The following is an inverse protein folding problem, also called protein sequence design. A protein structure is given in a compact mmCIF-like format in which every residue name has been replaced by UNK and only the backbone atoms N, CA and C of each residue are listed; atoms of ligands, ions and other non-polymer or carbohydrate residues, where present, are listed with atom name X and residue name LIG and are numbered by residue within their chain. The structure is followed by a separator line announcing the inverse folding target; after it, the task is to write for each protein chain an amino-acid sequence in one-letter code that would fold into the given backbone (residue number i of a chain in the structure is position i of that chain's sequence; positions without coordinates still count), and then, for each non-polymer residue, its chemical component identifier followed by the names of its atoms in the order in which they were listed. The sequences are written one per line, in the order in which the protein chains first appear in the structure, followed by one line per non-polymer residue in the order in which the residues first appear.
data_IF_452367189712
#
_entry.id   IF_452367189712
#
_cell.length_a   1.000
_cell.length_b   1.000
_cell.length_c   1.000
_cell.angle_alpha   90.00
_cell.angle_beta   90.00
_cell.angle_gamma   90.00
#
_symmetry.space_group_name_H-M   'P 1'
#
loop_
_entity.id
_entity.type
_entity.pdbx_description
1 polymer ?
#
# COMPACT_ATOMS: atom_id res chain seq x y z
N UNK A 1 -19.39 -11.76 3.70
CA UNK A 1 -19.66 -13.33 3.28
C UNK A 1 -19.13 -13.59 1.77
N UNK A 2 -17.53 -13.40 1.18
CA UNK A 2 -17.30 -13.37 0.47
C UNK A 2 -16.14 -14.48 0.34
N UNK A 3 -15.46 -14.92 1.58
CA UNK A 3 -14.67 -16.04 1.59
C UNK A 3 -15.05 -17.18 1.12
N UNK A 4 -16.03 -17.92 1.06
CA UNK A 4 -16.44 -19.15 0.50
C UNK A 4 -16.38 -19.20 -1.16
N UNK A 5 -16.58 -18.49 -1.90
CA UNK A 5 -16.99 -18.16 -3.30
C UNK A 5 -15.58 -18.65 -4.24
N UNK A 6 -14.21 -17.62 -3.58
CA UNK A 6 -12.76 -18.05 -4.28
C UNK A 6 -12.40 -19.28 -4.07
N UNK A 7 -12.54 -20.01 -3.32
CA UNK A 7 -12.08 -21.94 -3.14
C UNK A 7 -12.63 -22.64 -4.50
N UNK A 8 -13.46 -22.21 -5.21
CA UNK A 8 -14.08 -22.92 -6.56
C UNK A 8 -12.84 -22.84 -7.67
N UNK A 9 -12.18 -21.40 -7.37
CA UNK A 9 -11.41 -21.09 -8.82
C UNK A 9 -10.22 -21.30 -8.85
N UNK A 10 -9.31 -22.01 -7.99
CA UNK A 10 -7.92 -22.25 -7.84
C UNK A 10 -7.45 -22.11 -6.83
N UNK A 11 -8.16 -21.43 -5.61
CA UNK A 11 -7.60 -21.12 -4.51
C UNK A 11 -6.58 -20.21 -4.50
N UNK A 12 -6.93 -18.80 -3.76
CA UNK A 12 -6.29 -17.95 -3.42
C UNK A 12 -4.45 -17.92 -2.79
N UNK A 13 -4.15 -17.92 -2.91
CA UNK A 13 -2.47 -17.85 -2.29
C UNK A 13 -1.71 -16.69 -1.50
N UNK A 14 -1.38 -16.11 -0.79
CA UNK A 14 -0.91 -14.98 -0.05
C UNK A 14 0.25 -15.10 0.37
N UNK A 15 0.99 -14.12 -0.16
CA UNK A 15 2.40 -14.07 0.39
C UNK A 15 2.35 -12.98 1.48
N UNK A 16 3.44 -13.80 2.81
CA UNK A 16 2.94 -12.95 4.02
C UNK A 16 4.82 -12.34 4.41
N UNK A 17 5.13 -11.01 4.37
CA UNK A 17 6.39 -10.61 4.82
C UNK A 17 6.74 -10.98 6.53
N UNK A 18 7.07 -12.02 6.26
CA UNK A 18 8.00 -12.74 7.57
C UNK A 18 8.76 -12.00 8.41
N UNK A 19 8.98 -10.23 8.18
CA UNK A 19 10.37 -9.67 9.06
C UNK A 19 9.92 -9.72 10.74
N UNK A 20 10.08 -7.84 11.52
CA UNK A 20 9.50 -7.98 12.43
C UNK A 20 8.02 -7.70 12.26
N UNK A 21 7.95 -8.19 13.20
CA UNK A 21 5.85 -8.72 13.50
C UNK A 21 5.20 -9.51 12.29
N UNK A 22 6.57 -10.55 12.34
CA UNK A 22 5.69 -11.34 11.15
C UNK A 22 4.43 -12.38 11.37
N UNK A 23 4.55 -12.88 12.56
CA UNK A 23 3.50 -13.90 13.48
C UNK A 23 2.52 -12.81 13.58
N UNK A 24 2.66 -11.54 13.68
CA UNK A 24 1.34 -11.14 13.84
C UNK A 24 0.56 -10.71 12.77
N UNK A 25 1.41 -10.04 11.41
CA UNK A 25 0.93 -10.06 10.29
C UNK A 25 0.32 -11.15 9.63
N UNK A 26 0.95 -12.21 9.90
CA UNK A 26 0.31 -13.55 9.37
C UNK A 26 -0.89 -13.93 10.38
N UNK A 27 -1.24 -13.39 11.15
CA UNK A 27 -2.57 -13.61 12.02
C UNK A 27 -3.74 -12.42 11.67
N UNK A 28 -3.41 -11.47 11.14
CA UNK A 28 -4.09 -10.33 10.90
C UNK A 28 -4.50 -10.99 9.22
N UNK A 29 -3.59 -11.27 8.60
CA UNK A 29 -3.68 -11.96 6.91
C UNK A 29 -4.99 -13.10 7.25
N UNK A 30 -5.01 -14.09 8.42
CA UNK A 30 -5.62 -15.18 8.29
C UNK A 30 -6.91 -14.88 8.57
N UNK A 31 -7.02 -13.66 9.67
CA UNK A 31 -8.04 -13.24 10.04
C UNK A 31 -9.12 -12.30 9.18
N UNK A 32 -8.21 -11.88 8.28
CA UNK A 32 -8.81 -11.06 7.12
C UNK A 32 -9.04 -11.91 5.88
N UNK A 33 -8.29 -12.88 5.37
CA UNK A 33 -8.36 -13.80 4.49
C UNK A 33 -9.48 -14.70 4.13
N UNK A 34 -8.97 -15.33 5.71
CA UNK A 34 -9.31 -16.91 6.42
C UNK A 34 -8.61 -17.82 6.89
N UNK A 35 -8.83 -18.78 7.68
CA UNK A 35 -7.52 -19.27 8.19
C UNK A 35 -6.99 -20.28 6.98
N UNK A 36 -8.04 -20.95 6.24
CA UNK A 36 -7.75 -21.99 5.20
C UNK A 36 -6.68 -21.40 4.14
N UNK A 37 -6.80 -20.20 3.51
CA UNK A 37 -6.00 -19.22 2.95
C UNK A 37 -4.72 -19.99 2.52
N UNK A 38 -4.14 -20.09 1.33
CA UNK A 38 -2.82 -20.57 1.45
C UNK A 38 -1.71 -19.35 1.59
N UNK A 39 -0.46 -19.64 2.34
CA UNK A 39 0.23 -18.65 2.74
C UNK A 39 1.56 -19.34 2.50
N UNK A 40 2.28 -18.59 1.89
CA UNK A 40 3.65 -18.29 1.40
C UNK A 40 4.74 -17.42 2.58
N UNK A 41 5.68 -17.64 2.59
CA UNK A 41 6.47 -16.93 3.71
C UNK A 41 7.34 -15.66 3.26
N UNK A 42 7.91 -15.09 3.22
CA UNK A 42 9.12 -14.50 2.77
C UNK A 42 9.50 -13.65 3.88
N UNK A 43 11.29 -13.53 3.76
CA UNK A 43 12.28 -12.85 4.72
C UNK A 43 11.88 -11.30 4.88
N UNK A 44 11.36 -10.81 3.36
CA UNK A 44 11.55 -9.29 3.83
C UNK A 44 10.18 -8.43 2.59
N UNK A 45 10.36 -7.50 2.40
CA UNK A 45 9.07 -6.90 1.31
C UNK A 45 9.75 -7.18 -0.15
N UNK A 46 10.90 -7.31 -0.42
CA UNK A 46 11.11 -7.04 -1.82
C UNK A 46 10.86 -8.45 -2.08
N UNK A 47 11.53 -9.52 -1.49
CA UNK A 47 10.66 -11.34 -1.70
C UNK A 47 9.22 -11.26 -1.88
N UNK A 48 9.02 -10.42 -1.03
CA UNK A 48 6.98 -10.59 -0.71
C UNK A 48 6.58 -10.06 -1.87
N UNK A 49 6.82 -9.36 -2.43
CA UNK A 49 6.88 -8.34 -3.71
C UNK A 49 7.07 -9.17 -4.85
N UNK A 50 7.94 -9.39 -5.26
CA UNK A 50 8.67 -10.20 -6.52
C UNK A 50 7.47 -11.39 -6.38
N UNK A 51 7.35 -12.01 -5.39
CA UNK A 51 6.03 -13.68 -5.48
C UNK A 51 4.74 -13.27 -6.27
N UNK A 52 4.30 -11.89 -6.38
CA UNK A 52 3.06 -11.75 -6.60
C UNK A 52 3.51 -11.11 -8.66
N UNK A 53 4.56 -11.29 -9.20
CA UNK A 53 4.98 -11.27 -10.45
C UNK A 53 5.44 -12.04 -10.53
N UNK A 54 5.64 -13.17 -10.26
CA UNK A 54 6.04 -14.80 -10.39
C UNK A 54 4.91 -15.62 -11.20
N UNK A 55 5.84 -16.61 -11.91
CA UNK A 55 4.84 -17.55 -12.49
C UNK A 55 4.09 -18.42 -11.73
N UNK A 56 2.94 -18.71 -11.39
CA UNK A 56 2.31 -19.44 -10.37
C UNK A 56 3.11 -19.02 -8.86
N UNK A 57 2.70 -17.78 -9.15
CA UNK A 57 2.77 -16.65 -7.58
C UNK A 57 1.79 -16.93 -6.73
N UNK A 58 1.98 -15.62 -5.62
CA UNK A 58 0.50 -15.50 -4.83
C UNK A 58 0.02 -13.92 -5.55
N UNK A 59 -1.13 -14.62 -4.90
CA UNK A 59 -2.62 -13.76 -5.41
C UNK A 59 -2.43 -11.85 -4.81
N UNK A 60 -1.78 -12.01 -3.57
CA UNK A 60 -1.58 -11.40 -2.94
C UNK A 60 -0.69 -11.03 -1.89
N UNK A 61 -0.06 -10.29 -1.60
CA UNK A 61 0.63 -9.70 -0.48
C UNK A 61 0.77 -8.90 0.33
N UNK A 62 0.91 -9.22 1.32
CA UNK A 62 0.24 -8.39 3.00
C UNK A 62 2.09 -8.04 3.86
N UNK A 63 2.05 -6.78 3.64
CA UNK A 63 3.53 -6.02 3.87
C UNK A 63 3.34 -4.95 4.79
N UNK A 64 4.35 -4.64 5.68
CA UNK A 64 4.37 -4.04 6.85
C UNK A 64 3.97 -2.91 6.50
N UNK A 65 3.32 -2.46 7.91
CA UNK A 65 3.06 -0.99 7.92
C UNK A 65 4.33 0.01 7.04
N UNK A 66 3.27 1.32 6.44
CA UNK A 66 3.93 1.78 5.27
C UNK A 66 4.86 2.62 6.96
N UNK A 67 6.37 3.15 6.32
CA UNK A 67 6.90 4.26 7.13
C UNK A 67 8.31 4.67 6.39
N UNK A 68 9.09 5.08 7.15
CA UNK A 68 10.08 5.93 6.14
C UNK A 68 11.73 5.40 6.91
N UNK A 69 11.83 4.04 7.52
CA UNK A 69 12.83 3.77 8.11
C UNK A 69 13.54 3.59 7.09
N UNK A 70 15.05 3.67 7.24
CA UNK A 70 16.01 3.02 6.39
C UNK A 70 16.54 1.44 6.31
N UNK A 71 15.67 0.74 6.59
CA UNK A 71 15.73 -0.76 6.41
C UNK A 71 14.83 -0.72 5.59
N UNK A 72 14.88 -2.28 4.86
CA UNK A 72 14.10 -2.37 3.52
C UNK A 72 12.56 -2.59 4.36
N UNK A 73 12.20 -2.78 5.42
CA UNK A 73 11.09 -2.66 5.86
C UNK A 73 10.40 -1.57 5.99
N UNK A 74 11.21 -0.16 6.36
CA UNK A 74 10.53 0.55 6.69
C UNK A 74 10.58 1.98 5.27
N UNK A 75 10.90 1.51 4.08
CA UNK A 75 10.88 1.98 2.66
C UNK A 75 10.36 1.43 1.51
N UNK A 76 9.51 0.14 1.68
CA UNK A 76 9.29 -0.84 0.82
C UNK A 76 8.24 -0.33 -0.40
N UNK A 77 7.72 0.47 -0.03
CA UNK A 77 6.31 1.21 -1.06
C UNK A 77 7.17 1.88 -2.40
N UNK A 78 8.91 2.48 -2.48
CA UNK A 78 9.18 2.97 -3.39
C UNK A 78 9.20 1.66 -4.33
N UNK A 79 9.15 0.63 -3.97
CA UNK A 79 8.81 -0.82 -5.36
C UNK A 79 8.29 -0.73 -6.22
N UNK A 80 7.18 -0.28 -5.37
CA UNK A 80 5.60 -0.50 -6.35
C UNK A 80 5.70 0.74 -7.28
N UNK A 81 6.56 1.97 -7.43
CA UNK A 81 6.67 2.81 -8.40
C UNK A 81 7.44 2.39 -9.94
N UNK A 82 8.43 1.27 -9.51
CA UNK A 82 9.48 1.32 -11.17
C UNK A 82 8.65 -0.22 -11.51
N UNK A 83 7.59 -0.98 -10.99
CA UNK A 83 7.19 -2.50 -11.46
C UNK A 83 6.45 -2.31 -13.00
N UNK A 84 7.07 -3.35 -13.05
CA UNK A 84 6.07 -4.12 -14.31
C UNK A 84 5.85 -5.80 -14.25
N UNK A 85 4.56 -5.83 -14.24
CA UNK A 85 2.99 -5.21 -14.03
C UNK A 85 3.06 -4.48 -12.91
N UNK A 86 2.40 -3.35 -13.11
CA UNK A 86 2.34 -2.48 -11.59
C UNK A 86 1.41 -3.15 -10.39
N UNK A 87 2.04 -2.83 -9.30
CA UNK A 87 1.54 -3.18 -8.39
C UNK A 87 0.91 -1.93 -7.32
N UNK A 88 -0.34 -2.73 -6.89
CA UNK A 88 -1.02 -1.70 -6.17
C UNK A 88 -1.64 -2.11 -4.79
N UNK A 89 -1.64 -1.10 -3.76
CA UNK A 89 -2.20 -0.98 -2.48
C UNK A 89 -3.32 -1.83 -2.47
N UNK A 90 -4.07 -2.39 -2.24
CA UNK A 90 -5.65 -1.74 -2.46
C UNK A 90 -6.34 -2.48 -0.97
N UNK A 91 -5.60 -2.96 0.14
CA UNK A 91 -6.08 -3.20 1.33
C UNK A 91 -4.86 -2.75 2.54
N UNK A 92 -5.72 -1.90 3.44
CA UNK A 92 -5.42 -1.91 5.16
C UNK A 92 -5.77 -2.27 5.87
N UNK A 93 -5.24 -3.98 6.68
CA UNK A 93 -6.00 -4.59 7.51
C UNK A 93 -5.09 -4.60 9.25
N UNK A 94 -5.68 -4.53 10.02
CA UNK A 94 -7.51 -4.93 10.00
C UNK A 94 -8.39 -3.46 9.62
N UNK A 95 -8.75 -3.78 8.73
CA UNK A 95 -9.98 -3.25 8.20
C UNK A 95 -11.29 -2.42 9.65
N UNK A 96 -11.49 -3.41 10.74
CA UNK A 96 -12.23 -2.80 12.03
C UNK A 96 -10.96 -2.65 12.73
N UNK A 97 -10.74 -1.69 13.32
CA UNK A 97 -9.44 -0.96 13.93
C UNK A 97 -9.80 -1.25 15.48
N UNK A 98 -10.98 -1.34 16.05
CA UNK A 98 -11.42 -1.57 17.27
C UNK A 98 -11.40 -3.02 18.02
N UNK A 99 -10.26 -3.31 18.47
CA UNK A 99 -10.17 -5.10 18.81
C UNK A 99 -10.85 -5.16 19.67
N UNK A 100 -11.28 -6.11 20.02
CA UNK A 100 -11.41 -7.08 21.29
C UNK A 100 -10.25 -7.57 21.53
N UNK A 101 -10.14 -8.41 23.08
CA UNK A 101 -9.03 -8.89 24.07
C UNK A 101 -8.95 -10.02 22.88
N UNK A 102 -7.33 -10.51 22.80
CA UNK A 102 -7.64 -12.08 22.00
C UNK A 102 -7.31 -11.60 20.18
N UNK A 103 -7.69 -10.74 19.90
CA UNK A 103 -7.74 -10.52 18.17
C UNK A 103 -6.15 -9.74 18.59
N UNK A 104 -5.77 -10.17 16.96
CA UNK A 104 -4.59 -9.73 15.86
C UNK A 104 -4.42 -8.13 16.09
N UNK A 105 -3.10 -7.89 16.78
CA UNK A 105 -3.18 -6.48 16.85
C UNK A 105 -2.15 -5.44 15.77
N UNK A 106 -1.82 -4.50 15.60
CA UNK A 106 -0.88 -4.00 14.20
C UNK A 106 -1.91 -3.44 13.00
N UNK A 107 -1.01 -3.35 12.44
CA UNK A 107 -1.16 -3.01 11.03
C UNK A 107 -0.21 -3.65 9.62
N UNK A 108 -1.14 -3.97 8.73
CA UNK A 108 -0.45 -4.16 7.65
C UNK A 108 -1.42 -3.90 6.08
N UNK A 109 -0.57 -3.48 4.97
CA UNK A 109 -1.05 -3.33 3.79
C UNK A 109 -0.70 -4.47 3.30
N UNK A 110 -2.15 -4.74 1.81
CA UNK A 110 -2.15 -5.51 1.04
C UNK A 110 -1.97 -4.83 -0.17
N UNK A 111 -1.15 -6.09 -0.90
CA UNK A 111 -0.71 -5.25 -2.46
C UNK A 111 -0.89 -6.53 -3.40
N UNK A 112 -1.48 -6.31 -4.61
CA UNK A 112 -2.15 -6.66 -5.77
C UNK A 112 -1.12 -6.49 -6.78
N UNK A 113 -1.20 -6.88 -8.38
CA UNK A 113 -1.01 -6.56 -9.38
C UNK A 113 -2.71 -6.21 -10.21
N UNK A 114 -3.63 -6.05 -9.66
CA UNK A 114 -4.94 -5.37 -9.88
C UNK A 114 -5.36 -4.48 -8.87
N UNK A 115 -5.79 -3.29 -9.55
CA UNK A 115 -6.25 -1.78 -8.59
C UNK A 115 -7.38 -1.53 -7.80
N UNK A 116 -7.44 -1.30 -6.97
CA UNK A 116 -8.23 -1.15 -5.87
C UNK A 116 -9.87 -1.10 -6.55
N UNK A 117 -10.80 -1.55 -5.98
CA UNK A 117 -12.39 -1.34 -6.50
C UNK A 117 -12.94 0.08 -5.55
N UNK A 118 -13.82 0.75 -5.93
CA UNK A 118 -14.05 1.46 -5.79
C UNK A 118 -15.49 1.35 -4.10
N UNK A 119 -14.59 1.51 -2.94
CA UNK A 119 -15.82 1.56 -2.18
C UNK A 119 -16.87 2.82 -1.30
N UNK A 120 -16.23 3.49 -2.07
CA UNK A 120 -17.16 4.96 -1.46
C UNK A 120 -16.62 5.69 -0.37
N UNK A 121 -16.37 5.09 0.70
CA UNK A 121 -15.29 5.82 1.44
C UNK A 121 -13.76 5.19 1.42
N UNK A 122 -12.69 6.19 0.51
CA UNK A 122 -11.69 5.76 0.20
C UNK A 122 -10.52 6.37 0.18
N UNK A 123 -9.18 5.80 0.40
CA UNK A 123 -8.02 6.36 0.75
C UNK A 123 -6.82 6.39 -0.88
N UNK A 124 -6.95 6.87 -1.32
CA UNK A 124 -5.75 7.19 -2.64
C UNK A 124 -4.54 7.17 -2.23
N UNK A 125 -3.58 6.32 -3.29
CA UNK A 125 -2.31 6.71 -2.48
C UNK A 125 -1.46 6.90 -4.15
N UNK A 126 -0.54 7.76 -3.95
CA UNK A 126 0.07 8.22 -5.21
C UNK A 126 2.09 8.49 -4.55
N UNK A 127 2.59 8.05 -5.41
CA UNK A 127 4.15 8.24 -5.51
C UNK A 127 4.57 9.50 -5.89
N UNK A 128 5.65 10.38 -5.55
CA UNK A 128 5.78 11.69 -6.27
C UNK A 128 7.23 11.77 -6.50
N UNK A 129 8.23 11.84 -7.24
CA UNK A 129 9.37 12.14 -7.16
C UNK A 129 9.35 13.33 -7.43
N UNK A 130 10.19 14.73 -6.66
CA UNK A 130 10.71 15.98 -6.50
C UNK A 130 11.70 16.07 -6.47
N UNK A 131 12.13 17.13 -7.29
CA UNK A 131 13.37 17.78 -8.36
C UNK A 131 13.75 18.21 -6.41
N UNK A 132 14.63 18.10 -6.40
CA UNK A 132 16.16 18.48 -4.85
C UNK A 132 14.87 18.05 -3.44
N UNK A 133 15.26 18.94 -2.53
CA UNK A 133 14.34 18.40 -1.45
C UNK A 133 13.74 19.38 -0.59
N UNK A 134 12.38 19.59 -1.02
CA UNK A 134 11.55 20.54 -0.67
C UNK A 134 10.97 20.11 0.56
N UNK A 135 10.59 20.77 1.80
CA UNK A 135 9.98 20.85 2.79
C UNK A 135 8.64 19.41 2.62
N UNK A 136 8.31 18.91 3.78
CA UNK A 136 7.04 17.81 4.08
C UNK A 136 5.83 19.08 3.68
N UNK A 137 5.99 20.42 4.61
CA UNK A 137 4.91 21.09 4.35
C UNK A 137 4.61 21.36 2.83
N UNK A 138 6.08 22.07 1.98
CA UNK A 138 5.96 22.60 0.76
C UNK A 138 5.57 21.39 -0.16
N UNK A 139 5.60 19.96 -0.41
CA UNK A 139 5.38 19.10 -0.80
C UNK A 139 3.73 18.86 -0.28
N UNK A 140 3.33 19.02 1.02
CA UNK A 140 1.79 18.71 0.76
C UNK A 140 0.96 19.66 0.28
N UNK A 141 1.76 21.11 0.28
CA UNK A 141 1.14 22.95 -0.45
C UNK A 141 1.06 22.02 -1.66
N UNK A 142 2.09 21.28 -2.16
CA UNK A 142 2.14 21.54 -3.91
C UNK A 142 0.60 20.25 -4.09
N UNK A 143 0.49 19.28 -3.87
CA UNK A 143 -0.66 18.06 -3.54
C UNK A 143 -1.87 19.10 -3.60
N UNK A 144 -1.77 19.68 -2.10
CA UNK A 144 -3.25 20.69 -2.07
C UNK A 144 -3.72 21.31 -3.42
N UNK A 145 -2.63 22.45 -3.61
CA UNK A 145 -2.29 22.79 -5.11
C UNK A 145 -3.30 22.71 -6.07
N UNK A 146 -2.67 21.42 -6.13
CA UNK A 146 -3.18 20.39 -7.45
C UNK A 146 -4.82 19.81 -6.91
N UNK A 147 -5.66 20.28 -5.92
CA UNK A 147 -6.67 20.19 -6.12
C UNK A 147 -6.98 18.68 -5.30
N UNK A 148 -6.29 17.81 -4.64
CA UNK A 148 -6.15 17.35 -3.54
C UNK A 148 -6.14 17.43 -2.18
N UNK A 149 -6.79 16.77 -1.56
CA UNK A 149 -6.97 16.53 0.25
C UNK A 149 -5.93 16.00 0.54
N UNK A 150 -4.82 15.70 0.97
CA UNK A 150 -3.63 14.95 1.72
C UNK A 150 -3.79 14.56 2.87
N UNK A 151 -3.81 13.43 3.34
CA UNK A 151 -4.09 12.57 4.90
C UNK A 151 -2.65 12.45 5.50
N UNK A 152 -1.54 11.79 4.44
CA UNK A 152 -0.69 11.26 5.29
C UNK A 152 0.40 10.84 4.43
N UNK A 153 2.21 11.58 5.05
CA UNK A 153 2.91 11.70 3.91
C UNK A 153 4.17 10.82 4.76
N UNK A 154 4.60 10.06 3.70
CA UNK A 154 5.80 9.31 3.68
C UNK A 154 6.66 9.97 2.94
N UNK A 155 8.25 10.22 3.10
CA UNK A 155 9.35 10.47 2.09
C UNK A 155 10.88 9.63 2.69
N UNK A 156 11.23 9.64 1.66
CA UNK A 156 12.41 8.31 1.62
C UNK A 156 13.28 8.94 0.50
N UNK A 157 14.77 9.48 1.04
CA UNK A 157 15.50 10.05 0.40
C UNK A 157 16.38 8.60 -0.92
N UNK A 158 15.91 9.09 -2.32
CA UNK A 158 16.44 7.95 -3.27
C UNK A 158 18.28 8.01 -3.00
N UNK A 159 19.04 6.62 -3.08
CA UNK A 159 20.32 6.95 -3.23
C UNK A 159 20.72 7.77 -4.75
N UNK A 160 21.89 8.28 -4.14
CA UNK A 160 22.59 8.99 -5.19
C UNK A 160 21.81 10.78 -5.12
N UNK A 161 21.94 11.11 -6.79
CA UNK A 161 21.52 12.33 -6.87
C UNK A 161 19.86 12.36 -7.69
N UNK A 162 18.92 10.72 -7.30
CA UNK A 162 17.98 10.87 -7.63
C UNK A 162 16.66 11.30 -7.04
N UNK A 163 16.80 12.19 -6.28
CA UNK A 163 16.23 12.99 -5.67
C UNK A 163 14.92 12.76 -4.33
N UNK A 164 13.94 13.12 -3.99
CA UNK A 164 13.01 13.24 -3.16
C UNK A 164 11.81 12.03 -3.38
N UNK A 165 11.73 11.04 -3.05
CA UNK A 165 10.43 10.31 -2.88
C UNK A 165 9.61 10.45 -1.98
N UNK A 166 8.19 10.80 -2.68
CA UNK A 166 6.51 10.88 -0.99
C UNK A 166 6.07 9.61 -1.95
N UNK A 167 5.33 9.26 -0.67
CA UNK A 167 4.35 8.66 -1.10
C UNK A 167 2.94 9.53 -0.49
N UNK A 168 2.16 9.62 -0.74
CA UNK A 168 1.12 10.48 -0.53
C UNK A 168 -0.22 9.68 -0.32
N UNK A 169 -1.20 10.02 0.65
CA UNK A 169 -2.54 9.54 0.63
C UNK A 169 -3.14 10.61 0.63
N UNK A 170 -4.23 9.91 -0.03
CA UNK A 170 -5.26 11.46 -0.57
C UNK A 170 -6.93 10.95 -0.05
N UNK A 171 -7.99 12.10 0.24
CA UNK A 171 -9.05 11.58 0.13
C UNK A 171 -9.83 10.76 -1.17
N UNK A 172 -10.39 9.73 -1.36
CA UNK A 172 -10.88 9.38 -2.49
C UNK A 172 -9.85 8.37 -3.53
N UNK A 173 -10.32 7.14 -4.26
CA UNK A 173 -9.72 6.50 -4.92
C UNK A 173 -9.03 7.89 -6.05
N UNK A 174 -7.45 7.71 -6.56
CA UNK A 174 -7.37 8.41 -7.87
C UNK A 174 -7.29 7.69 -9.33
N UNK A 175 -8.15 8.14 -10.54
CA UNK A 175 -8.20 7.82 -11.52
C UNK A 175 -6.51 7.76 -12.12
N UNK A 176 -6.08 6.95 -12.67
CA UNK A 176 -4.70 6.65 -13.36
C UNK A 176 -4.87 7.88 -14.22
N UNK A 177 -5.86 8.02 -14.86
CA UNK A 177 -5.78 9.69 -15.87
C UNK A 177 -6.45 11.03 -15.63
N UNK A 178 -5.93 10.67 -13.90
CA UNK A 178 -7.36 12.15 -13.37
C UNK A 178 -5.75 13.58 -13.40
N UNK A 179 -6.44 13.90 -14.26
CA UNK A 179 -5.37 15.49 -14.78
C UNK A 179 -4.95 16.36 -13.81
N UNK A 180 -5.46 16.06 -12.11
CA UNK A 180 -4.78 16.62 -11.34
C UNK A 180 -3.39 16.30 -10.89
N UNK A 181 -3.45 14.87 -11.42
CA UNK A 181 -1.62 14.42 -11.10
C UNK A 181 -0.36 15.39 -11.91
N UNK A 182 -0.96 15.89 -13.06
CA UNK A 182 -0.07 16.65 -14.07
C UNK A 182 -0.07 17.62 -13.62
N UNK A 183 -0.62 18.20 -12.56
CA UNK A 183 -0.84 19.51 -11.95
C UNK A 183 -0.03 20.23 -11.05
N UNK A 184 -0.15 18.92 -10.04
CA UNK A 184 1.18 18.79 -9.28
C UNK A 184 2.86 19.60 -9.77
N UNK A 185 3.41 20.27 -9.42
CA UNK A 185 4.22 21.05 -8.92
C UNK A 185 5.46 20.55 -8.44
N UNK A 186 6.54 20.68 -9.16
CA UNK A 186 8.08 20.48 -8.17
C UNK A 186 8.57 18.89 -8.85
N UNK A 187 7.82 18.26 -9.40
CA UNK A 187 8.35 16.67 -9.83
C UNK A 187 8.99 16.84 -11.14
N UNK A 188 10.46 15.96 -10.80
CA UNK A 188 10.93 15.59 -12.00
C UNK A 188 10.13 14.38 -12.65
N UNK A 189 9.59 13.61 -12.51
CA UNK A 189 8.73 12.76 -13.17
C UNK A 189 7.07 12.73 -12.96
N UNK A 190 6.32 11.90 -13.74
CA UNK A 190 5.09 12.16 -13.36
C UNK A 190 4.52 11.52 -12.43
N UNK A 191 3.22 12.05 -11.59
CA UNK A 191 3.04 11.42 -10.37
C UNK A 191 2.41 10.32 -10.58
N UNK A 192 2.65 9.10 -9.61
CA UNK A 192 1.77 7.39 -9.77
C UNK A 192 1.14 7.07 -9.06
N UNK A 193 0.10 6.43 -9.86
CA UNK A 193 -1.37 6.07 -8.22
C UNK A 193 -0.63 5.12 -8.43
N UNK A 194 -0.14 4.66 -7.15
CA UNK A 194 0.03 3.11 -6.84
C UNK A 194 -0.90 2.29 -5.68
N UNK A 195 -2.29 3.06 -5.87
CA UNK A 195 -3.34 1.79 -5.07
C UNK A 195 -4.16 2.63 -4.13
N UNK A 196 -4.73 2.12 -3.48
CA UNK A 196 -5.63 3.15 -2.44
C UNK A 196 -6.46 1.73 -1.72
N UNK A 197 -7.45 1.74 -0.61
CA UNK A 197 -7.87 1.44 0.75
C UNK A 197 -9.17 2.18 0.87
N UNK A 198 -10.10 1.11 1.56
CA UNK A 198 -11.84 1.83 2.10
C UNK A 198 -10.85 1.96 3.24
N UNK A 199 -11.19 3.50 3.99
CA UNK A 199 -11.39 4.08 4.89
C UNK A 199 -11.74 3.00 6.30
N UNK A 200 -10.23 2.44 7.11
CA UNK A 200 -10.89 1.12 8.07
C UNK A 200 -12.51 2.15 9.01
N UNK A 201 -12.53 1.42 9.71
CA UNK A 201 -14.24 1.83 10.31
C UNK A 201 -13.29 1.83 12.42
N UNK A 202 -13.56 3.43 12.24
CA UNK A 202 -13.42 3.49 13.64
C UNK A 202 -14.75 4.02 13.82
N UNK A 203 -15.25 3.55 15.12
CA UNK A 203 -16.95 3.52 15.49
C UNK A 203 -17.11 4.86 15.80
N UNK A 204 -17.01 5.97 15.49
CA UNK A 204 -17.82 7.13 15.76
C UNK A 204 -18.91 7.50 14.19
N UNK A 205 -20.43 7.12 14.66
CA UNK A 205 -21.32 8.00 13.94
C UNK A 205 -20.98 9.29 14.78
#
# INVERSE_FOLDING_TARGET
MFGAALIIEGGQTMAVCDGEGGEARLALAREHFGPLTSVRRHHNPSQTLADLTREGGAQLAVLPPLGEGEDAQGGWWRMLAPTSPALYIIAKIPFWTRRAEGLPVGEAYVVATVPPDASGADLGLMTLLFSGEPSRARMMEHVTNAGFEPTALWVKRLPGDAGLLALVEVKNLIAPEDPRLSAIAGLDMPARVVGGYALPLNETA
#
